data_IF_075569463739
#
_entry.id   IF_075569463739
#
_cell.length_a   1.000
_cell.length_b   1.000
_cell.length_c   1.000
_cell.angle_alpha   90.00
_cell.angle_beta   90.00
_cell.angle_gamma   90.00
#
_symmetry.space_group_name_H-M   'P 1'
#
loop_
_entity.id
_entity.type
_entity.pdbx_description
1 polymer ?
#
# COMPACT_ATOMS: atom_id res chain seq x y z
N UNK A 1 1.57 26.03 4.58
CA UNK A 1 2.58 26.16 4.23
C UNK A 1 3.28 27.17 4.76
N UNK A 2 2.52 28.09 5.08
CA UNK A 2 3.70 29.05 6.00
C UNK A 2 4.11 28.26 7.63
N UNK A 3 3.69 28.11 8.67
CA UNK A 3 4.19 27.44 9.18
C UNK A 3 4.34 26.03 9.19
N UNK A 4 4.43 25.25 8.52
CA UNK A 4 5.11 24.28 7.91
C UNK A 4 6.79 24.34 7.64
N UNK A 5 6.50 25.89 7.04
CA UNK A 5 8.05 26.66 6.58
C UNK A 5 8.65 26.77 7.57
N UNK A 6 7.88 27.65 8.71
CA UNK A 6 8.73 28.42 9.85
C UNK A 6 9.48 27.15 10.68
N UNK A 7 8.45 26.19 10.65
CA UNK A 7 8.60 24.86 11.55
C UNK A 7 10.37 23.98 11.19
N UNK A 8 10.11 23.68 9.89
CA UNK A 8 11.35 23.15 9.52
C UNK A 8 12.18 24.45 8.87
N UNK A 9 12.50 25.44 9.06
CA UNK A 9 13.47 26.58 9.09
C UNK A 9 14.50 26.50 10.65
N UNK A 10 13.67 26.17 11.27
CA UNK A 10 13.83 26.60 13.22
C UNK A 10 14.30 25.10 13.83
N UNK A 11 13.50 23.96 13.14
CA UNK A 11 13.64 22.80 13.43
C UNK A 11 15.09 22.30 13.72
N UNK A 12 15.47 21.32 14.90
CA UNK A 12 17.32 20.72 14.54
C UNK A 12 17.55 19.92 13.38
N UNK A 13 16.41 19.00 12.95
CA UNK A 13 16.65 17.64 12.22
C UNK A 13 14.85 17.63 11.37
N UNK A 14 15.12 17.34 10.43
CA UNK A 14 14.09 16.67 9.41
C UNK A 14 13.57 15.18 9.36
N UNK A 15 12.90 14.12 9.82
CA UNK A 15 12.65 13.34 8.86
C UNK A 15 11.47 13.09 8.38
N UNK A 16 11.75 12.25 7.09
CA UNK A 16 10.82 11.79 6.15
C UNK A 16 11.18 10.60 6.13
N UNK A 17 9.93 10.18 6.14
CA UNK A 17 9.43 8.42 6.40
C UNK A 17 8.88 8.22 5.02
N UNK A 18 8.28 8.85 3.74
CA UNK A 18 7.90 8.71 2.72
C UNK A 18 8.43 9.66 2.06
N UNK A 19 8.71 8.77 0.42
CA UNK A 19 9.81 9.28 -0.35
C UNK A 19 8.82 11.37 -1.08
N UNK A 20 7.78 11.40 -0.79
CA UNK A 20 6.75 12.69 -1.07
C UNK A 20 7.60 13.71 -0.08
N UNK A 21 7.58 13.00 1.22
CA UNK A 21 8.29 13.92 2.16
C UNK A 21 9.52 14.33 1.84
N UNK A 22 10.22 13.05 1.51
CA UNK A 22 11.72 13.93 1.37
C UNK A 22 11.95 14.65 0.26
N UNK A 23 11.36 14.52 -0.74
CA UNK A 23 11.40 15.42 -2.25
C UNK A 23 11.01 16.75 -2.14
N UNK A 24 10.26 16.66 -0.49
CA UNK A 24 9.52 18.23 -0.26
C UNK A 24 9.95 18.79 0.19
N UNK A 25 11.34 18.21 1.30
CA UNK A 25 11.73 18.98 2.09
C UNK A 25 13.41 18.81 1.73
N UNK A 26 14.18 17.82 1.50
CA UNK A 26 15.46 17.45 0.40
C UNK A 26 16.01 18.64 -0.14
N UNK A 27 15.36 19.41 -1.18
CA UNK A 27 15.93 20.60 -1.97
C UNK A 27 15.92 21.86 -0.61
N UNK A 28 15.15 21.98 0.19
CA UNK A 28 15.41 23.33 1.06
C UNK A 28 16.31 23.43 2.11
N UNK A 29 16.50 22.23 2.36
CA UNK A 29 17.12 21.51 3.83
C UNK A 29 17.53 20.37 3.61
N UNK A 30 19.30 20.54 3.02
CA UNK A 30 19.44 19.08 2.97
C UNK A 30 20.14 18.97 3.66
N UNK A 31 20.65 20.03 4.51
CA UNK A 31 21.82 19.16 5.86
C UNK A 31 21.48 18.96 6.53
N UNK A 32 19.75 19.23 6.55
CA UNK A 32 18.96 18.13 8.45
C UNK A 32 18.01 17.52 8.19
N UNK A 33 17.64 17.48 6.52
CA UNK A 33 16.76 16.32 6.10
C UNK A 33 17.27 14.76 5.79
N UNK A 34 16.60 13.72 6.53
CA UNK A 34 17.06 12.35 6.53
C UNK A 34 15.69 11.53 6.13
N UNK A 35 16.01 10.46 5.36
CA UNK A 35 14.89 9.76 5.25
C UNK A 35 15.52 8.35 6.06
N UNK A 36 14.26 8.18 6.77
CA UNK A 36 14.20 7.09 7.51
C UNK A 36 12.62 6.24 7.34
N UNK A 37 12.34 5.22 6.93
CA UNK A 37 11.53 4.40 6.02
C UNK A 37 10.92 3.93 7.48
N UNK A 38 9.25 4.58 7.29
CA UNK A 38 8.20 3.81 8.87
C UNK A 38 8.71 2.50 9.04
N UNK A 39 8.77 2.46 10.54
CA UNK A 39 9.19 1.08 11.34
C UNK A 39 7.90 0.09 11.24
N UNK A 40 7.91 -0.99 10.81
CA UNK A 40 7.08 -1.97 11.56
C UNK A 40 7.21 -2.48 12.34
N UNK A 41 6.91 -3.16 14.03
CA UNK A 41 7.26 -4.06 14.66
C UNK A 41 6.60 -5.27 14.30
N UNK A 42 7.73 -6.05 13.65
CA UNK A 42 7.22 -7.67 13.31
C UNK A 42 6.70 -8.81 14.41
N UNK A 43 7.25 -8.36 15.51
CA UNK A 43 7.15 -8.96 16.47
C UNK A 43 5.42 -9.60 17.33
N UNK A 44 5.16 -8.27 16.63
CA UNK A 44 3.37 -8.17 16.98
C UNK A 44 2.47 -8.79 16.19
N UNK A 45 3.18 -9.37 14.62
CA UNK A 45 2.58 -9.33 13.57
C UNK A 45 2.67 -10.83 13.24
N UNK A 46 1.67 -11.66 12.84
CA UNK A 46 2.15 -13.13 12.73
C UNK A 46 1.76 -12.97 11.22
N UNK A 47 3.26 -13.13 10.68
CA UNK A 47 3.07 -13.48 8.85
C UNK A 47 2.62 -14.79 8.76
N UNK A 48 2.26 -14.85 7.36
CA UNK A 48 2.05 -15.73 6.57
C UNK A 48 1.74 -15.85 5.22
N UNK A 49 2.52 -16.37 4.62
CA UNK A 49 2.54 -16.43 3.10
C UNK A 49 1.28 -17.11 2.34
N UNK A 50 0.98 -16.36 1.19
CA UNK A 50 -0.56 -16.84 1.14
C UNK A 50 -0.47 -17.60 -0.12
N UNK A 51 -1.45 -19.22 0.18
CA UNK A 51 -1.49 -19.98 -0.87
C UNK A 51 -2.49 -19.61 -2.19
N UNK A 52 -1.94 -20.17 -3.25
CA UNK A 52 -3.44 -20.06 -4.46
C UNK A 52 -4.58 -19.94 -4.04
N UNK A 53 -5.30 -18.77 -3.88
CA UNK A 53 -6.62 -18.95 -3.42
C UNK A 53 -7.84 -19.32 -4.06
N UNK A 54 -9.08 -20.02 -3.79
CA UNK A 54 -9.67 -20.48 -4.28
C UNK A 54 -10.88 -19.66 -5.27
N UNK A 55 -11.11 -18.68 -4.30
CA UNK A 55 -11.48 -17.09 -5.04
C UNK A 55 -10.65 -15.90 -4.38
N UNK A 56 -10.26 -15.19 -5.12
CA UNK A 56 -9.02 -13.79 -4.56
C UNK A 56 -10.01 -13.11 -3.80
N UNK A 57 -9.44 -12.68 -2.19
CA UNK A 57 -10.24 -12.23 -1.87
C UNK A 57 -9.39 -10.25 -1.82
N UNK A 58 -10.49 -9.72 -2.25
CA UNK A 58 -9.75 -8.29 -2.21
C UNK A 58 -10.09 -7.58 -0.91
N UNK A 59 -8.78 -6.67 0.08
CA UNK A 59 -9.68 -6.22 0.90
C UNK A 59 -9.66 -4.49 0.53
N UNK A 60 -10.38 -3.49 1.07
CA UNK A 60 -10.10 -2.01 0.70
C UNK A 60 -11.23 -1.54 1.82
N UNK A 61 -10.18 -0.94 2.63
CA UNK A 61 -10.50 -0.24 3.77
C UNK A 61 -10.77 1.04 3.60
N UNK A 62 -11.48 1.81 3.84
CA UNK A 62 -12.30 3.42 2.83
C UNK A 62 -12.60 4.52 4.73
N UNK A 63 -11.71 5.08 4.22
CA UNK A 63 -12.14 6.22 5.34
C UNK A 63 -12.84 7.56 5.00
N UNK A 64 -14.31 7.89 5.01
CA UNK A 64 -14.99 8.47 4.18
C UNK A 64 -14.34 9.76 4.47
N UNK A 65 -13.75 10.41 5.24
CA UNK A 65 -13.64 11.66 5.11
C UNK A 65 -12.43 12.12 4.26
N UNK A 66 -11.76 10.55 3.92
CA UNK A 66 -10.40 11.11 2.94
C UNK A 66 -10.09 10.33 1.99
N UNK A 67 -11.23 9.95 1.57
CA UNK A 67 -11.80 8.74 -0.08
C UNK A 67 -11.00 9.18 -0.85
N UNK A 68 -11.14 10.68 -1.05
CA UNK A 68 -10.31 11.47 -2.59
C UNK A 68 -9.26 11.54 -1.99
N UNK A 69 -8.52 11.50 -1.08
CA UNK A 69 -7.13 11.98 -0.82
C UNK A 69 -6.33 10.79 -1.07
N UNK A 70 -6.89 9.37 -0.57
CA UNK A 70 -6.52 8.38 -1.29
C UNK A 70 -6.58 7.28 -2.16
N UNK A 71 -7.76 8.44 -2.55
CA UNK A 71 -8.15 7.69 -4.05
C UNK A 71 -8.97 6.29 -4.32
N UNK A 72 -9.58 6.31 -2.72
CA UNK A 72 -10.11 5.21 -2.85
C UNK A 72 -11.60 4.88 -3.45
N UNK A 73 -11.58 6.59 -3.47
CA UNK A 73 -13.21 6.59 -4.32
C UNK A 73 -13.08 6.38 -6.22
N UNK A 74 -12.02 6.73 -6.28
CA UNK A 74 -11.73 5.84 -7.99
C UNK A 74 -11.37 4.65 -7.77
N UNK A 75 -10.54 3.84 -7.00
CA UNK A 75 -10.47 2.73 -6.87
C UNK A 75 -11.40 1.53 -6.44
N UNK A 76 -12.12 1.78 -5.79
CA UNK A 76 -13.53 1.07 -5.63
C UNK A 76 -14.80 1.03 -6.47
N UNK A 77 -15.08 1.35 -7.41
CA UNK A 77 -15.76 1.75 -8.56
C UNK A 77 -15.23 0.44 -9.63
N UNK A 78 -13.74 0.80 -10.00
CA UNK A 78 -12.98 -0.25 -10.93
C UNK A 78 -12.83 -1.70 -9.93
N UNK A 79 -12.78 -1.73 -9.11
CA UNK A 79 -12.48 -3.27 -8.12
C UNK A 79 -13.95 -3.49 -8.68
N UNK A 80 -15.01 -2.85 -8.02
CA UNK A 80 -16.63 -3.42 -8.21
C UNK A 80 -16.60 -3.88 -9.54
N UNK A 81 -16.38 -2.92 -10.41
CA UNK A 81 -16.30 -3.99 -12.26
C UNK A 81 -15.96 -4.81 -12.00
N UNK A 82 -14.34 -5.17 -11.83
CA UNK A 82 -13.80 -6.31 -11.60
C UNK A 82 -14.06 -7.12 -11.47
N UNK A 83 -14.86 -7.43 -10.17
CA UNK A 83 -15.95 -8.21 -9.11
C UNK A 83 -16.85 -8.64 -10.40
N UNK A 84 -17.92 -7.87 -10.92
CA UNK A 84 -18.91 -7.62 -11.67
C UNK A 84 -18.90 -8.81 -12.84
N UNK A 85 -17.23 -8.65 -13.59
CA UNK A 85 -16.94 -9.47 -14.41
C UNK A 85 -16.22 -10.67 -14.51
N UNK A 86 -15.71 -11.32 -12.73
CA UNK A 86 -15.52 -12.21 -12.50
C UNK A 86 -16.03 -12.50 -11.15
N UNK A 87 -17.34 -12.88 -11.07
CA UNK A 87 -17.90 -13.10 -10.09
C UNK A 87 -17.30 -14.35 -8.78
N UNK A 88 -16.77 -15.62 -10.03
CA UNK A 88 -16.83 -16.67 -9.49
C UNK A 88 -14.91 -16.94 -8.74
N UNK A 89 -14.07 -15.78 -9.40
CA UNK A 89 -12.57 -15.67 -9.13
C UNK A 89 -12.42 -14.98 -8.19
N UNK A 90 -12.95 -13.76 -7.63
CA UNK A 90 -12.70 -12.86 -6.74
C UNK A 90 -14.28 -12.17 -5.91
N UNK A 91 -13.78 -12.13 -4.97
CA UNK A 91 -14.54 -11.38 -3.77
C UNK A 91 -14.38 -9.82 -3.01
N UNK A 92 -14.86 -8.92 -3.05
CA UNK A 92 -14.49 -7.82 -2.02
C UNK A 92 -15.09 -8.09 -0.84
N UNK A 93 -14.00 -7.48 0.10
CA UNK A 93 -14.33 -7.04 1.94
C UNK A 93 -13.75 -6.07 2.32
N UNK A 94 -14.79 -5.25 1.45
CA UNK A 94 -15.44 -3.51 1.78
C UNK A 94 -15.85 -3.09 2.96
N UNK A 95 -14.37 -2.07 3.74
CA UNK A 95 -14.78 -1.61 5.28
C UNK A 95 -14.42 -0.21 5.50
N UNK A 96 -15.88 0.22 5.82
CA UNK A 96 -15.84 1.96 6.08
C UNK A 96 -15.92 2.16 7.52
N UNK A 97 -14.66 3.03 7.52
CA UNK A 97 -15.02 3.89 9.45
C UNK A 97 -14.76 2.88 10.66
N UNK A 98 -14.01 1.48 10.50
CA UNK A 98 -14.17 0.64 11.48
C UNK A 98 -13.26 0.95 12.61
N UNK A 99 -13.33 0.37 13.42
CA UNK A 99 -11.72 0.77 14.85
C UNK A 99 -10.69 -0.36 14.09
N UNK A 100 -9.73 0.30 14.68
CA UNK A 100 -8.74 -0.40 13.83
C UNK A 100 -8.14 -2.01 14.50
N UNK A 101 -8.24 -2.13 15.63
CA UNK A 101 -8.89 -3.86 15.79
C UNK A 101 -9.53 -4.47 15.20
N UNK A 102 -10.49 -4.21 14.64
CA UNK A 102 -11.42 -4.59 13.85
C UNK A 102 -11.19 -4.88 12.38
N UNK A 103 -10.45 -3.71 11.86
CA UNK A 103 -9.88 -3.67 10.53
C UNK A 103 -8.41 -4.22 10.10
N UNK A 104 -7.83 -4.47 11.76
CA UNK A 104 -6.90 -5.84 10.86
C UNK A 104 -7.33 -6.97 11.25
N UNK A 105 -8.42 -7.38 11.75
CA UNK A 105 -9.05 -8.99 11.60
C UNK A 105 -9.59 -9.09 10.91
N UNK A 106 -10.37 -8.02 9.75
CA UNK A 106 -10.63 -8.28 8.26
C UNK A 106 -9.72 -8.25 7.52
N UNK A 107 -8.45 -7.64 7.51
CA UNK A 107 -7.16 -7.67 7.16
C UNK A 107 -6.60 -9.47 6.66
N UNK A 108 -6.76 -9.78 8.04
CA UNK A 108 -6.45 -11.19 7.99
C UNK A 108 -6.14 -12.47 7.17
N UNK A 109 -7.96 -11.66 6.61
CA UNK A 109 -8.46 -13.23 5.68
C UNK A 109 -8.14 -12.37 3.55
N UNK A 110 -7.50 -11.96 4.04
CA UNK A 110 -7.06 -10.73 2.70
C UNK A 110 -5.77 -11.40 1.96
N UNK A 111 -5.92 -11.43 0.34
CA UNK A 111 -5.08 -11.97 -0.23
C UNK A 111 -4.41 -11.06 -1.02
N UNK A 112 -5.14 -9.70 -1.30
CA UNK A 112 -4.64 -8.42 -1.79
C UNK A 112 -5.51 -7.19 -1.27
N UNK A 113 -4.82 -6.14 -0.61
CA UNK A 113 -5.13 -5.16 -0.15
C UNK A 113 -4.88 -3.78 -1.28
N UNK A 114 -6.21 -3.10 -1.35
CA UNK A 114 -6.04 -1.67 -2.11
C UNK A 114 -5.69 -0.54 -1.16
N UNK A 115 -5.19 0.52 -1.10
CA UNK A 115 -4.56 1.12 -0.33
C UNK A 115 -4.43 2.92 -0.83
N UNK A 116 -3.60 3.15 -0.92
CA UNK A 116 -3.28 4.67 -1.70
C UNK A 116 -2.92 4.77 -2.92
N UNK A 117 -3.84 5.32 -3.91
CA UNK A 117 -3.60 5.64 -5.47
C UNK A 117 -2.44 6.95 -5.45
N UNK A 118 -2.97 7.48 -4.79
CA UNK A 118 -1.35 8.62 -4.91
C UNK A 118 -0.48 8.95 -4.21
N UNK A 119 -0.14 7.59 -3.57
CA UNK A 119 1.67 7.62 -2.89
C UNK A 119 2.10 7.01 -3.86
N UNK A 120 3.62 7.45 -3.37
CA UNK A 120 4.72 6.95 -4.23
C UNK A 120 5.20 5.79 -3.36
N UNK A 121 4.58 5.57 -2.12
CA UNK A 121 5.78 4.78 -1.25
C UNK A 121 4.19 3.99 -0.49
N UNK A 122 4.46 2.93 -0.02
CA UNK A 122 3.62 2.32 0.81
C UNK A 122 3.12 3.27 1.81
N UNK A 123 2.29 3.13 2.85
CA UNK A 123 1.45 3.80 4.21
C UNK A 123 2.32 2.71 5.09
N UNK A 124 1.72 2.51 6.79
CA UNK A 124 1.74 2.05 7.84
C UNK A 124 0.50 1.14 6.93
N UNK A 125 -0.40 0.77 7.01
CA UNK A 125 -1.64 0.33 6.39
C UNK A 125 -1.15 -0.78 5.58
N UNK A 126 0.09 -0.60 4.55
CA UNK A 126 0.48 -1.22 3.37
C UNK A 126 1.58 -1.92 4.34
N UNK A 127 2.59 -1.64 4.75
CA UNK A 127 3.19 -2.37 5.53
C UNK A 127 3.05 -3.49 6.10
N UNK A 128 1.72 -3.27 7.07
CA UNK A 128 0.98 -4.16 8.09
C UNK A 128 0.50 -5.23 7.33
N UNK A 129 -0.43 -4.76 5.90
CA UNK A 129 -0.33 -5.80 5.28
C UNK A 129 0.49 -6.67 4.57
N UNK A 130 1.56 -5.96 3.94
CA UNK A 130 2.74 -6.83 3.90
C UNK A 130 3.45 -7.88 4.92
N UNK A 131 3.32 -7.19 6.07
CA UNK A 131 3.90 -8.13 7.29
C UNK A 131 2.98 -8.98 7.35
N UNK A 132 1.77 -9.22 7.22
CA UNK A 132 1.03 -10.04 7.28
C UNK A 132 0.65 -11.27 5.98
N UNK A 133 1.63 -11.07 4.38
CA UNK A 133 1.56 -11.69 3.40
C UNK A 133 0.32 -11.17 2.78
N UNK A 134 0.26 -10.46 3.20
CA UNK A 134 -1.05 -9.75 2.10
C UNK A 134 -0.56 -8.92 0.91
N UNK A 135 -0.76 -9.26 -0.58
CA UNK A 135 -0.24 -8.35 -1.49
C UNK A 135 -1.02 -7.09 -1.49
N UNK A 136 -0.24 -5.98 -1.85
CA UNK A 136 -0.55 -4.34 -1.70
C UNK A 136 -0.71 -4.04 -3.02
N UNK A 137 -1.87 -2.99 -3.69
CA UNK A 137 -2.06 -2.39 -4.89
C UNK A 137 -2.05 -0.98 -4.18
N UNK A 138 -1.63 -0.08 -4.73
CA UNK A 138 -0.96 1.12 -4.66
C UNK A 138 0.69 1.89 -4.68
N UNK A 139 0.91 2.66 -3.95
CA UNK A 139 2.17 3.04 -3.87
C UNK A 139 3.47 2.30 -3.62
N UNK A 140 4.01 1.72 -5.11
CA UNK A 140 5.00 1.10 -5.27
C UNK A 140 5.64 1.65 -6.67
N UNK A 141 5.90 3.06 -7.07
CA UNK A 141 6.78 3.55 -7.59
C UNK A 141 8.02 2.94 -7.95
N UNK A 142 8.82 3.24 -8.65
CA UNK A 142 10.68 3.33 -8.84
C UNK A 142 11.01 4.12 -7.97
N UNK A 143 10.56 5.50 -7.46
CA UNK A 143 11.11 6.17 -6.72
C UNK A 143 11.65 5.58 -4.85
N UNK A 144 9.99 4.90 -5.04
CA UNK A 144 10.57 3.57 -3.64
C UNK A 144 11.43 3.31 -3.35
N UNK A 145 11.54 2.27 -4.61
CA UNK A 145 12.43 1.24 -4.41
C UNK A 145 14.14 1.84 -4.86
N UNK A 146 14.29 2.71 -5.14
CA UNK A 146 15.57 3.66 -5.37
C UNK A 146 16.01 4.56 -4.59
N UNK A 147 14.88 4.62 -3.39
CA UNK A 147 15.45 5.36 -2.16
C UNK A 147 15.73 4.78 -1.08
N UNK A 148 14.95 3.45 -1.39
CA UNK A 148 15.41 2.07 -0.49
C UNK A 148 17.02 1.49 -0.72
N UNK A 149 16.98 1.69 -1.87
CA UNK A 149 18.45 0.77 -2.82
C UNK A 149 17.56 -0.75 -2.37
N UNK A 150 16.42 -0.72 -2.61
CA UNK A 150 15.82 -2.29 -3.22
C UNK A 150 15.51 -2.27 -4.80
N UNK A 151 16.53 -3.66 -4.99
CA UNK A 151 16.92 -4.22 -6.09
C UNK A 151 16.46 -5.13 -6.62
N UNK A 152 15.55 -6.04 -6.23
CA UNK A 152 15.62 -7.08 -5.83
C UNK A 152 13.97 -7.54 -6.07
N UNK A 153 13.76 -7.31 -4.90
CA UNK A 153 11.80 -7.19 -4.39
C UNK A 153 10.88 -5.95 -4.99
N UNK A 154 9.74 -6.56 -5.25
CA UNK A 154 8.75 -5.75 -6.10
C UNK A 154 7.53 -6.56 -5.80
N UNK A 155 7.08 -6.37 -4.83
CA UNK A 155 5.70 -7.00 -3.61
C UNK A 155 4.61 -6.18 -4.21
N UNK A 156 4.68 -4.41 -4.38
CA UNK A 156 3.67 -3.76 -4.58
C UNK A 156 2.98 -3.70 -6.27
N UNK A 157 1.77 -3.97 -6.68
CA UNK A 157 1.52 -4.34 -7.81
C UNK A 157 1.17 -2.39 -7.78
N UNK A 158 1.83 -1.86 -8.24
CA UNK A 158 1.75 -0.74 -8.45
C UNK A 158 0.91 0.02 -9.83
N UNK A 159 0.23 0.82 -9.36
CA UNK A 159 -1.26 1.50 -10.38
C UNK A 159 -1.24 2.80 -10.37
N UNK A 160 -1.49 3.51 -11.45
CA UNK A 160 -1.30 4.93 -12.16
C UNK A 160 -2.80 5.11 -11.88
N UNK A 161 -2.71 6.67 -11.27
CA UNK A 161 -4.32 7.46 -11.32
C UNK A 161 -5.19 7.56 -12.31
N UNK A 162 -5.20 6.08 -12.89
CA UNK A 162 -6.18 5.65 -14.30
C UNK A 162 -7.24 4.62 -14.04
N UNK A 163 -8.44 5.10 -14.36
CA UNK A 163 -9.63 3.49 -14.22
C UNK A 163 -8.72 2.83 -15.12
N UNK A 164 -8.26 3.22 -16.23
CA UNK A 164 -7.90 2.01 -17.12
C UNK A 164 -6.46 0.83 -16.72
N UNK A 165 -5.66 1.53 -15.98
CA UNK A 165 -4.54 1.40 -15.63
C UNK A 165 -4.59 0.47 -14.73
N UNK A 166 -5.64 0.80 -13.49
CA UNK A 166 -6.01 0.21 -12.04
C UNK A 166 -6.40 -1.03 -12.27
N UNK A 167 -8.06 -0.76 -13.30
CA UNK A 167 -8.98 -2.00 -14.15
C UNK A 167 -7.83 -2.91 -14.81
N UNK A 168 -6.89 -3.09 -15.56
CA UNK A 168 -5.96 -4.44 -16.05
C UNK A 168 -5.09 -4.77 -14.75
N UNK A 169 -4.45 -3.89 -14.09
CA UNK A 169 -3.67 -4.64 -13.39
C UNK A 169 -4.80 -5.25 -11.66
N UNK A 170 -5.99 -4.79 -11.97
CA UNK A 170 -6.78 -5.46 -11.01
C UNK A 170 -7.25 -6.91 -11.79
N UNK A 171 -7.30 -6.84 -12.97
CA UNK A 171 -8.36 -8.05 -13.50
C UNK A 171 -6.94 -9.17 -13.88
N UNK A 172 -5.73 -8.52 -14.53
CA UNK A 172 -4.31 -9.46 -14.29
C UNK A 172 -4.54 -10.24 -13.33
N UNK A 173 -4.42 -9.48 -11.93
CA UNK A 173 -4.07 -10.31 -10.67
C UNK A 173 -4.82 -11.70 -10.40
N UNK A 174 -6.56 -11.23 -10.80
CA UNK A 174 -7.74 -11.72 -10.53
C UNK A 174 -7.50 -13.27 -11.64
N UNK A 175 -6.99 -13.11 -13.24
CA UNK A 175 -6.72 -13.98 -13.68
C UNK A 175 -5.44 -14.93 -13.79
N UNK A 176 -3.90 -14.57 -13.14
CA UNK A 176 -3.46 -14.88 -12.59
C UNK A 176 -3.10 -15.21 -11.15
N UNK A 177 -4.03 -15.58 -10.12
CA UNK A 177 -3.85 -16.04 -8.63
C UNK A 177 -3.03 -16.95 -8.63
N UNK A 178 -2.49 -17.70 -9.53
CA UNK A 178 -1.06 -18.46 -8.96
C UNK A 178 0.38 -17.46 -8.57
N UNK A 179 0.14 -16.19 -9.36
CA UNK A 179 1.16 -15.33 -8.12
C UNK A 179 1.02 -14.82 -7.35
N UNK A 180 0.31 -15.31 -6.28
CA UNK A 180 -0.27 -14.64 -4.84
C UNK A 180 0.76 -14.99 -4.03
N UNK A 181 1.15 -16.78 -4.28
CA UNK A 181 2.09 -16.82 -3.24
C UNK A 181 3.34 -16.20 -3.05
N UNK A 182 4.23 -16.12 -4.46
CA UNK A 182 5.28 -15.50 -4.78
C UNK A 182 5.37 -13.62 -4.39
N UNK A 183 3.84 -13.11 -4.75
CA UNK A 183 4.24 -11.28 -4.28
C UNK A 183 4.10 -11.29 -2.61
N UNK A 184 2.99 -12.60 -2.12
CA UNK A 184 3.06 -12.87 -0.34
C UNK A 184 4.46 -13.09 0.17
N UNK A 185 4.80 -13.67 -0.87
CA UNK A 185 6.26 -13.96 0.05
C UNK A 185 7.26 -13.01 -0.14
N UNK A 186 7.56 -12.28 -1.54
CA UNK A 186 7.72 -10.54 -0.80
C UNK A 186 7.55 -9.94 -0.86
N UNK A 187 6.52 -10.13 -0.24
CA UNK A 187 5.88 -8.65 0.64
C UNK A 187 6.17 -8.67 2.15
N UNK A 188 6.49 -10.40 2.58
CA UNK A 188 6.63 -10.39 3.87
C UNK A 188 8.55 -10.23 4.25
N UNK A 189 9.54 -10.45 3.21
CA UNK A 189 10.33 -10.18 2.93
C UNK A 189 11.00 -8.83 2.54
N UNK A 190 10.17 -8.44 2.24
CA UNK A 190 10.33 -6.64 1.82
C UNK A 190 10.59 -5.88 3.59
N UNK A 191 9.02 -6.05 4.21
CA UNK A 191 9.50 -5.63 5.64
C UNK A 191 10.19 -6.01 6.43
N UNK A 192 10.71 -7.28 6.07
CA UNK A 192 11.89 -7.69 7.00
C UNK A 192 13.20 -7.01 6.91
N UNK A 193 13.30 -6.26 6.02
CA UNK A 193 14.93 -6.08 5.81
C UNK A 193 14.70 -4.36 6.32
#
# INVERSE_FOLDING_TARGET
>A
ARATRTIAETCNGIIACLWEYYVSYQPGFPEKTAFIPLPIDLRKVTSRVRCVPEKLNFFIGIQSARSNLKGTDVMLPVLQEVQRKHPDLCRITEVHDVPYARYQQLMDDADVQLDQLYSYTPSMNSLLAMAKGVTVVGGGEPENYEILNETELRPIINVLPDEQDIYKKLEEIVLHKERIPELSAQSVAYVAK
#
